data_IF_161645852419
#
_entry.id   IF_161645852419
#
_cell.length_a   1.000
_cell.length_b   1.000
_cell.length_c   1.000
_cell.angle_alpha   90.00
_cell.angle_beta   90.00
_cell.angle_gamma   90.00
#
_symmetry.space_group_name_H-M   'P 1'
#
loop_
_entity.id
_entity.type
_entity.pdbx_description
1 polymer ?
#
# COMPACT_ATOMS: atom_id res chain seq x y z
N UNK A 1 5.33 9.64 2.51
CA UNK A 1 4.10 9.19 2.69
C UNK A 1 3.60 7.87 2.31
N UNK A 2 3.58 6.81 3.32
CA UNK A 2 2.66 5.33 3.41
C UNK A 2 1.15 5.84 2.88
N UNK A 3 0.76 5.59 2.10
CA UNK A 3 -0.62 5.27 1.76
C UNK A 3 -0.85 3.51 0.83
N UNK A 4 -2.27 2.96 1.77
CA UNK A 4 -2.96 1.81 1.29
C UNK A 4 -3.88 2.34 0.04
N UNK A 5 -3.64 1.58 -0.58
CA UNK A 5 -5.07 1.20 -1.66
C UNK A 5 -5.35 0.14 -1.18
N UNK A 6 -7.11 -0.27 -0.94
CA UNK A 6 -7.58 -1.31 -0.82
C UNK A 6 -8.19 -1.39 -2.06
N UNK A 7 -8.64 -2.33 -3.09
CA UNK A 7 -9.39 -2.61 -4.29
C UNK A 7 -9.46 -4.54 -4.25
N UNK A 8 -10.53 -3.95 -5.88
CA UNK A 8 -11.34 -5.33 -6.18
C UNK A 8 -10.36 -5.73 -7.66
N UNK A 9 -10.44 -6.68 -7.59
CA UNK A 9 -10.00 -7.37 -9.15
C UNK A 9 -10.57 -8.55 -9.60
N UNK A 10 -11.30 -9.47 -10.76
CA UNK A 10 -11.87 -10.75 -10.97
C UNK A 10 -10.59 -11.49 -10.61
N UNK A 11 -11.10 -12.89 -9.85
CA UNK A 11 -9.97 -13.54 -9.63
C UNK A 11 -8.81 -13.84 -10.72
N UNK A 12 -9.34 -14.32 -12.03
CA UNK A 12 -8.67 -14.52 -12.86
C UNK A 12 -7.75 -13.59 -13.32
N UNK A 13 -7.50 -12.30 -12.69
CA UNK A 13 -6.62 -10.83 -13.34
C UNK A 13 -5.95 -10.42 -12.12
N UNK A 14 -6.09 -11.46 -11.08
CA UNK A 14 -5.70 -10.86 -9.60
C UNK A 14 -3.84 -11.39 -9.42
N UNK A 15 -3.48 -12.43 -10.49
CA UNK A 15 -1.84 -12.07 -10.44
C UNK A 15 -1.27 -11.46 -11.36
N UNK A 16 -2.02 -10.19 -12.77
CA UNK A 16 -1.84 -9.59 -13.33
C UNK A 16 -1.70 -8.50 -12.66
N UNK A 17 -2.46 -8.10 -11.60
CA UNK A 17 -2.90 -6.92 -10.89
C UNK A 17 -1.96 -6.87 -10.13
N UNK A 18 -1.46 -7.99 -9.10
CA UNK A 18 -0.75 -8.06 -8.47
C UNK A 18 1.31 -8.16 -8.86
N UNK A 19 1.31 -8.53 -9.98
CA UNK A 19 2.87 -8.11 -11.01
C UNK A 19 2.77 -6.57 -11.34
N UNK A 20 1.70 -6.18 -11.53
CA UNK A 20 1.90 -4.57 -12.31
C UNK A 20 2.09 -3.57 -11.00
N UNK A 21 1.51 -4.38 -10.04
CA UNK A 21 1.69 -3.06 -8.71
C UNK A 21 3.03 -3.53 -7.98
N UNK A 22 3.14 -4.72 -8.20
CA UNK A 22 4.76 -4.79 -7.37
C UNK A 22 6.19 -4.58 -8.06
N UNK A 23 5.81 -4.45 -9.31
CA UNK A 23 7.02 -3.51 -10.65
C UNK A 23 6.93 -2.60 -10.33
N UNK A 24 6.12 -1.35 -9.47
CA UNK A 24 6.13 -0.32 -9.11
C UNK A 24 7.32 0.11 -7.92
N UNK A 25 8.00 1.09 -8.53
CA UNK A 25 8.87 1.76 -7.70
C UNK A 25 8.59 2.11 -6.50
N UNK A 26 7.36 2.62 -6.10
CA UNK A 26 7.16 3.47 -4.86
C UNK A 26 5.71 1.85 -4.28
N UNK A 27 5.57 1.08 -4.86
CA UNK A 27 4.98 0.06 -3.87
C UNK A 27 5.91 -0.44 -3.32
N UNK A 28 5.55 -0.93 -2.06
CA UNK A 28 6.12 -1.35 -0.65
C UNK A 28 5.60 -3.03 -0.22
N UNK A 29 4.58 -2.82 -0.35
CA UNK A 29 3.92 -4.28 -0.21
C UNK A 29 2.64 -4.47 -0.68
N UNK A 30 2.56 -5.28 -1.79
CA UNK A 30 1.28 -5.97 -2.03
C UNK A 30 1.10 -7.14 -1.57
N UNK A 31 -0.54 -7.48 -1.62
CA UNK A 31 -1.03 -9.04 -1.30
C UNK A 31 -2.13 -8.90 -1.82
N UNK A 32 -2.53 -10.45 -1.81
CA UNK A 32 -3.78 -10.80 -1.72
C UNK A 32 -4.73 -10.77 -0.07
N UNK A 33 -5.74 -10.24 -0.25
CA UNK A 33 -6.52 -10.35 1.26
C UNK A 33 -7.83 -10.99 0.74
N UNK A 34 -8.37 -10.90 2.37
CA UNK A 34 -9.71 -11.53 2.42
C UNK A 34 -11.07 -10.91 3.05
N UNK A 35 -12.35 -10.74 2.67
CA UNK A 35 -13.00 -9.96 3.09
C UNK A 35 -13.92 -9.07 2.10
N UNK A 36 -14.21 -7.81 1.99
CA UNK A 36 -14.66 -7.37 0.46
C UNK A 36 -13.89 -6.60 -0.52
N UNK A 37 -12.59 -6.88 0.06
CA UNK A 37 -11.94 -6.56 -0.69
C UNK A 37 -10.32 -7.52 -0.94
N UNK A 38 -10.09 -7.81 -2.25
CA UNK A 38 -8.99 -8.96 -2.70
C UNK A 38 -7.38 -8.54 -3.05
N UNK A 39 -7.41 -7.20 -2.90
CA UNK A 39 -6.11 -6.97 -3.47
C UNK A 39 -5.90 -5.78 -2.05
N UNK A 40 -4.42 -5.53 -1.87
CA UNK A 40 -4.31 -4.33 -0.66
C UNK A 40 -3.01 -4.12 -1.66
N UNK A 41 -2.58 -2.52 -1.30
CA UNK A 41 -1.12 -1.97 -2.09
C UNK A 41 -1.27 -1.04 -0.77
N UNK A 42 0.38 -1.29 -0.56
CA UNK A 42 0.78 0.21 0.00
C UNK A 42 2.19 1.07 -0.77
N UNK A 43 1.69 2.14 -1.13
CA UNK A 43 2.82 3.05 -1.91
C UNK A 43 3.46 3.85 -0.95
N UNK A 44 4.93 4.44 -0.88
CA UNK A 44 5.21 5.43 -0.73
C UNK A 44 4.92 6.55 -1.75
N UNK A 45 4.68 7.62 -0.88
CA UNK A 45 4.24 9.12 -2.29
C UNK A 45 4.68 10.07 -1.46
N UNK A 46 5.25 10.57 -2.37
CA UNK A 46 5.89 11.96 -1.76
C UNK A 46 4.57 12.86 -1.02
N UNK A 47 3.39 13.39 -1.10
CA UNK A 47 2.50 13.90 -0.44
C UNK A 47 1.09 13.19 -0.41
N UNK A 48 -0.22 13.89 -0.27
CA UNK A 48 -1.24 13.50 0.06
C UNK A 48 -1.55 14.46 -1.73
N UNK A 49 -1.44 15.29 -1.86
CA UNK A 49 -2.44 15.35 -3.55
C UNK A 49 -1.40 14.84 -4.54
N UNK A 50 -0.65 13.57 -4.46
CA UNK A 50 -0.16 12.83 -5.33
C UNK A 50 -1.05 11.14 -5.32
N UNK A 51 -1.73 10.68 -4.69
CA UNK A 51 -2.87 10.39 -4.05
C UNK A 51 -3.86 10.16 -5.67
N UNK A 52 -4.55 11.05 -5.36
CA UNK A 52 -5.47 11.16 -6.92
C UNK A 52 -4.62 11.23 -8.15
N UNK A 53 -3.65 11.26 -8.20
CA UNK A 53 -2.81 11.61 -9.65
C UNK A 53 -2.44 10.11 -9.78
N UNK A 54 -1.79 9.35 -8.62
CA UNK A 54 -1.01 8.03 -8.68
C UNK A 54 -2.59 6.62 -8.81
N UNK A 55 -3.68 6.80 -8.20
CA UNK A 55 -4.83 6.27 -8.60
C UNK A 55 -4.93 6.27 -9.81
N UNK A 56 -5.28 7.57 -10.44
CA UNK A 56 -5.74 7.60 -11.53
C UNK A 56 -4.76 7.09 -13.09
N UNK A 57 -3.57 6.76 -12.68
CA UNK A 57 -2.84 6.21 -13.78
C UNK A 57 -2.84 5.16 -13.44
N UNK A 58 -3.19 4.43 -11.88
CA UNK A 58 -3.24 2.80 -11.70
C UNK A 58 -4.30 2.17 -12.47
N UNK A 59 -5.28 3.17 -12.39
CA UNK A 59 -6.78 2.39 -12.85
C UNK A 59 -6.54 2.44 -14.18
N UNK A 60 -6.03 3.92 -14.98
CA UNK A 60 -5.54 3.60 -16.15
C UNK A 60 -4.87 2.74 -16.87
N UNK A 61 -4.17 1.73 -16.39
CA UNK A 61 -3.35 0.61 -16.08
C UNK A 61 -3.57 -0.69 -15.74
N UNK A 62 -4.33 -0.46 -15.67
CA UNK A 62 -5.43 -1.74 -14.87
C UNK A 62 -6.55 -1.84 -14.64
N UNK A 63 -7.30 -1.48 -15.66
CA UNK A 63 -8.42 -1.21 -15.78
C UNK A 63 -9.51 -2.39 -15.47
N UNK A 64 -9.03 -3.57 -15.07
CA UNK A 64 -10.02 -4.64 -14.00
C UNK A 64 -9.36 -3.87 -12.31
N UNK A 65 -8.79 -3.31 -12.06
CA UNK A 65 -8.63 -2.89 -10.83
C UNK A 65 -9.50 -1.82 -10.39
N UNK A 66 -10.59 -2.02 -9.03
CA UNK A 66 -11.32 -0.64 -8.49
C UNK A 66 -10.49 -0.61 -7.37
N UNK A 67 -10.21 0.67 -7.28
CA UNK A 67 -9.66 1.17 -5.68
C UNK A 67 -10.70 1.28 -5.14
N UNK A 68 -11.32 0.78 -3.85
CA UNK A 68 -12.47 0.97 -3.04
C UNK A 68 -12.33 1.94 -1.82
N UNK A 69 -10.85 2.01 -1.71
CA UNK A 69 -10.82 2.40 -0.22
C UNK A 69 -9.18 3.51 -0.68
N UNK A 70 -8.73 4.45 0.33
CA UNK A 70 -7.58 4.94 0.22
C UNK A 70 -7.00 5.45 1.99
N UNK A 71 -6.56 4.64 2.51
CA UNK A 71 -5.59 4.89 4.14
C UNK A 71 -4.45 5.48 3.76
N UNK A 72 -4.51 6.70 4.53
CA UNK A 72 -3.54 7.49 4.66
C UNK A 72 -2.68 7.12 5.56
N UNK A 73 -1.56 7.43 5.82
CA UNK A 73 -0.81 6.95 7.04
C UNK A 73 0.17 8.19 7.21
N UNK A 74 -0.79 8.91 8.54
CA UNK A 74 0.00 10.05 8.92
C UNK A 74 0.71 9.95 9.80
N UNK A 75 0.75 9.04 10.83
CA UNK A 75 2.57 9.00 11.25
C UNK A 75 2.70 7.43 11.33
N UNK A 76 4.29 7.23 10.94
CA UNK A 76 4.50 5.63 11.28
C UNK A 76 5.39 5.33 12.44
N UNK A 77 4.24 4.74 13.77
CA UNK A 77 4.88 5.26 15.29
C UNK A 77 6.10 3.71 15.20
N UNK A 78 5.84 2.93 14.44
CA UNK A 78 6.92 1.34 14.24
C UNK A 78 6.75 1.27 12.42
N UNK A 79 8.57 0.62 12.58
CA UNK A 79 8.67 0.40 10.92
C UNK A 79 9.80 -1.07 11.22
N UNK A 80 9.06 -2.27 10.93
CA UNK A 80 9.87 -3.53 10.91
C UNK A 80 10.85 -3.72 12.30
N UNK A 81 9.73 -3.96 13.09
CA UNK A 81 10.45 -3.36 14.58
C UNK A 81 10.89 -2.26 14.93
N UNK A 82 11.34 -1.24 14.13
CA UNK A 82 12.06 0.00 14.87
C UNK A 82 10.66 0.69 15.09
N UNK A 83 10.90 1.09 16.92
CA UNK A 83 10.11 2.02 16.89
C UNK A 83 10.48 4.03 16.65
N UNK A 84 9.52 4.54 16.25
CA UNK A 84 10.43 5.81 15.47
C UNK A 84 9.25 7.01 16.71
N UNK A 85 10.61 7.78 16.66
CA UNK A 85 9.99 9.38 17.62
C UNK A 85 9.27 10.42 16.99
N UNK A 86 8.79 11.87 16.98
CA UNK A 86 8.04 12.25 16.40
C UNK A 86 8.32 12.63 14.41
N UNK A 87 9.71 12.83 14.73
CA UNK A 87 10.81 12.97 13.47
C UNK A 87 11.14 12.00 12.59
N UNK A 88 10.52 11.14 13.43
CA UNK A 88 11.28 9.67 12.61
C UNK A 88 12.09 8.68 13.02
N UNK A 89 12.96 9.56 13.34
CA UNK A 89 14.50 8.88 14.43
C UNK A 89 13.80 7.34 14.74
N UNK A 90 15.08 6.80 14.92
CA UNK A 90 14.78 5.58 15.76
C UNK A 90 14.87 5.53 17.59
N UNK A 91 13.85 4.95 17.90
CA UNK A 91 13.99 5.28 19.70
C UNK A 91 14.28 3.81 20.13
N UNK A 92 14.16 2.72 19.26
CA UNK A 92 14.72 1.74 20.00
C UNK A 92 14.49 -0.03 19.07
N UNK A 93 13.98 -0.71 19.28
CA UNK A 93 13.36 -2.20 18.90
C UNK A 93 12.06 -2.90 19.63
N UNK A 94 11.06 -3.30 18.95
CA UNK A 94 9.80 -4.00 19.56
C UNK A 94 10.13 -5.14 18.23
N UNK A 95 10.41 -6.43 18.27
CA UNK A 95 10.67 -7.46 17.75
C UNK A 95 8.79 -7.66 17.06
N UNK A 96 9.43 -7.78 15.48
CA UNK A 96 8.23 -8.34 14.95
C UNK A 96 7.77 -9.71 15.36
N UNK A 97 6.57 -10.19 15.91
CA UNK A 97 6.41 -11.57 16.27
C UNK A 97 5.02 -11.79 15.13
N UNK A 98 5.86 -12.55 13.85
CA UNK A 98 4.47 -13.05 13.35
C UNK A 98 3.37 -14.15 13.38
N UNK A 99 4.22 -14.64 14.45
CA UNK A 99 3.68 -16.07 14.86
C UNK A 99 3.58 -15.78 16.45
#
# INVERSE_FOLDING_TARGET
MPVTFLGRAPARDLNAVHRTLAALPECRVVAAVTGPDNVLATLWLPGVGDIQRRETALCARLPSLTVTDRIVGLRTVKRMGHLLDEQGRRLGTRPIRPW
#
